data_IF_007353430999
#
_entry.id   IF_007353430999
#
_cell.length_a   1.000
_cell.length_b   1.000
_cell.length_c   1.000
_cell.angle_alpha   90.00
_cell.angle_beta   90.00
_cell.angle_gamma   90.00
#
_symmetry.space_group_name_H-M   'P 1'
#
loop_
_entity.id
_entity.type
_entity.pdbx_description
1 polymer ?
#
# COMPACT_ATOMS: atom_id res chain seq x y z
N UNK A 1 -9.98 6.38 -6.06
CA UNK A 1 -9.84 6.12 -4.84
C UNK A 1 -10.35 5.32 -4.43
N UNK A 2 -9.80 4.30 -4.01
CA UNK A 2 -9.43 3.03 -3.79
C UNK A 2 -10.03 2.74 -2.20
N UNK A 3 -11.21 2.97 -1.63
CA UNK A 3 -11.28 3.37 -0.14
C UNK A 3 -11.99 1.86 0.90
N UNK A 4 -10.61 1.37 1.46
CA UNK A 4 -10.50 0.89 1.71
C UNK A 4 -11.14 0.44 3.00
N UNK A 5 -12.30 -0.86 3.04
CA UNK A 5 -12.93 -1.16 4.71
C UNK A 5 -11.73 -2.12 5.46
N UNK A 6 -11.80 -1.21 6.64
CA UNK A 6 -11.51 -2.25 7.80
C UNK A 6 -11.63 -3.48 7.94
N UNK A 7 -12.66 -4.14 7.14
CA UNK A 7 -13.66 -5.65 7.01
C UNK A 7 -12.45 -6.35 6.37
N UNK A 8 -11.95 -5.52 5.59
CA UNK A 8 -11.03 -6.45 4.02
C UNK A 8 -9.65 -6.72 4.66
N UNK A 9 -9.25 -5.78 5.51
CA UNK A 9 -7.97 -6.04 6.04
C UNK A 9 -8.26 -6.97 7.53
N UNK A 10 -8.83 -7.22 8.38
CA UNK A 10 -8.90 -7.82 9.24
C UNK A 10 -8.90 -9.30 8.66
N UNK A 11 -10.19 -9.08 7.49
CA UNK A 11 -9.78 -10.77 6.51
C UNK A 11 -8.86 -10.83 5.52
N UNK A 12 -7.96 -10.31 5.81
CA UNK A 12 -7.08 -10.45 4.78
C UNK A 12 -5.49 -10.91 5.75
N UNK A 13 -5.47 -10.41 6.99
CA UNK A 13 -4.80 -10.83 8.15
C UNK A 13 -5.06 -11.69 8.47
N UNK A 14 -6.60 -12.54 8.42
CA UNK A 14 -6.47 -13.60 8.56
C UNK A 14 -6.37 -14.82 7.84
N UNK A 15 -6.25 -14.71 6.73
CA UNK A 15 -5.19 -15.50 6.03
C UNK A 15 -4.19 -16.32 6.42
N UNK A 16 -3.17 -15.53 6.86
CA UNK A 16 -2.13 -16.13 7.94
C UNK A 16 -2.39 -17.68 8.14
N UNK A 17 -3.41 -17.96 8.76
CA UNK A 17 -4.05 -19.01 9.36
C UNK A 17 -4.23 -19.97 8.11
N UNK A 18 -3.65 -21.50 7.73
CA UNK A 18 -3.59 -22.56 6.72
C UNK A 18 -5.48 -23.20 7.17
N UNK A 19 -5.58 -22.97 7.88
CA UNK A 19 -7.55 -23.19 8.39
C UNK A 19 -8.55 -22.36 7.55
N UNK A 20 -7.63 -20.90 7.32
CA UNK A 20 -8.94 -20.27 6.91
C UNK A 20 -8.44 -19.91 5.37
N UNK A 21 -7.30 -20.29 4.54
CA UNK A 21 -6.71 -20.28 3.22
C UNK A 21 -7.23 -21.50 2.87
N UNK A 22 -7.89 -22.33 3.27
CA UNK A 22 -8.14 -23.75 2.83
C UNK A 22 -9.33 -23.53 1.35
N UNK A 23 -9.09 -24.41 0.97
CA UNK A 23 -9.87 -24.78 -0.62
C UNK A 23 -11.36 -24.52 -0.45
N UNK A 24 -12.07 -25.07 0.74
CA UNK A 24 -13.38 -24.79 1.25
C UNK A 24 -14.23 -23.78 1.65
N UNK A 25 -12.94 -22.55 2.53
CA UNK A 25 -12.98 -21.70 3.06
C UNK A 25 -13.38 -20.50 1.90
N UNK A 26 -12.94 -21.09 0.64
CA UNK A 26 -12.45 -20.15 -0.37
C UNK A 26 -13.91 -19.90 -1.28
N UNK A 27 -14.18 -21.08 -1.05
CA UNK A 27 -16.25 -20.85 -1.92
C UNK A 27 -16.86 -20.47 -0.75
N UNK A 28 -16.72 -20.10 0.57
CA UNK A 28 -18.10 -19.25 1.29
C UNK A 28 -18.29 -17.99 0.87
N UNK A 29 -17.62 -17.70 0.42
CA UNK A 29 -17.69 -16.09 0.03
C UNK A 29 -17.05 -15.75 -1.27
N UNK A 30 -17.85 -14.91 -1.97
CA UNK A 30 -17.05 -14.23 -3.37
C UNK A 30 -15.99 -13.42 -2.37
N UNK A 31 -15.82 -12.59 -1.77
CA UNK A 31 -14.75 -11.54 -1.35
C UNK A 31 -13.95 -12.35 -0.87
N UNK A 32 -13.96 -13.63 -0.03
CA UNK A 32 -12.98 -14.85 0.36
C UNK A 32 -11.90 -15.03 -0.34
N UNK A 33 -12.80 -15.68 -1.54
CA UNK A 33 -11.81 -15.93 -2.83
C UNK A 33 -11.07 -14.78 -3.90
N UNK A 34 -11.61 -13.45 -3.62
CA UNK A 34 -11.09 -12.41 -4.41
C UNK A 34 -9.50 -12.17 -3.22
N UNK A 35 -9.62 -12.39 -2.47
CA UNK A 35 -8.66 -11.81 -0.94
C UNK A 35 -7.55 -12.89 -1.37
N UNK A 36 -7.85 -14.28 -1.09
CA UNK A 36 -7.24 -15.26 -1.62
C UNK A 36 -6.04 -15.35 -2.78
N UNK A 37 -6.71 -14.81 -3.80
CA UNK A 37 -6.16 -14.63 -5.31
C UNK A 37 -5.24 -13.11 -5.12
N UNK A 38 -6.01 -12.36 -4.40
CA UNK A 38 -4.89 -10.46 -4.67
C UNK A 38 -4.31 -10.98 -3.60
N UNK A 39 -4.97 -11.07 -2.61
CA UNK A 39 -3.80 -10.94 -1.19
C UNK A 39 -2.43 -11.33 -0.86
N UNK A 40 -2.48 -12.29 -1.40
CA UNK A 40 -0.86 -12.94 -1.45
C UNK A 40 0.31 -12.37 -1.36
N UNK A 41 0.36 -11.45 -2.54
CA UNK A 41 1.69 -10.73 -2.73
C UNK A 41 1.94 -9.57 -1.07
N UNK A 42 1.04 -8.82 -1.06
CA UNK A 42 0.65 -8.33 0.09
C UNK A 42 0.92 -8.78 1.39
N UNK A 43 0.72 -9.76 1.89
CA UNK A 43 1.24 -10.86 2.91
C UNK A 43 2.47 -11.46 2.88
N UNK A 44 2.95 -11.47 1.64
CA UNK A 44 4.48 -12.02 1.60
C UNK A 44 5.53 -10.98 2.10
N UNK A 45 5.33 -9.93 1.36
CA UNK A 45 5.68 -8.41 2.03
C UNK A 45 5.37 -8.05 3.47
N UNK A 46 4.33 -8.11 3.79
CA UNK A 46 3.87 -7.95 5.11
C UNK A 46 5.04 -8.99 6.11
N UNK A 47 5.21 -10.24 5.42
CA UNK A 47 5.86 -11.11 6.40
C UNK A 47 7.26 -11.02 6.32
N UNK A 48 7.90 -10.49 5.31
CA UNK A 48 9.23 -10.06 5.01
C UNK A 48 8.94 -8.93 5.90
N UNK A 49 8.59 -7.79 6.85
CA UNK A 49 8.79 -7.20 7.24
C UNK A 49 8.65 -7.23 8.73
N UNK A 50 7.84 -8.12 9.08
CA UNK A 50 8.13 -8.85 10.31
C UNK A 50 9.21 -9.97 10.53
N UNK A 51 9.89 -10.35 10.01
CA UNK A 51 11.00 -11.26 9.99
C UNK A 51 11.76 -9.91 10.29
N UNK A 52 12.37 -8.90 9.33
CA UNK A 52 13.28 -8.00 9.20
C UNK A 52 13.47 -6.94 10.20
N UNK A 53 12.43 -7.16 11.35
CA UNK A 53 11.98 -5.74 12.27
C UNK A 53 11.25 -4.62 11.61
N UNK A 54 10.54 -4.07 12.12
CA UNK A 54 9.73 -3.08 11.23
C UNK A 54 10.21 -1.38 10.67
N UNK A 55 11.71 -1.68 11.21
CA UNK A 55 12.37 -0.24 11.00
C UNK A 55 13.35 -0.74 9.58
N UNK A 56 13.12 -1.90 8.96
CA UNK A 56 13.73 -1.90 7.71
C UNK A 56 12.71 -1.14 6.43
N UNK A 57 13.07 -0.74 4.92
CA UNK A 57 12.39 -0.75 4.17
C UNK A 57 12.01 -1.33 3.37
N UNK A 58 10.53 -1.51 3.25
CA UNK A 58 9.98 -2.61 1.92
C UNK A 58 10.61 -1.85 0.72
N UNK A 59 10.51 -2.33 -0.24
CA UNK A 59 10.69 -2.77 -1.39
C UNK A 59 9.68 -2.71 -2.52
N UNK A 60 9.15 -2.22 -3.12
CA UNK A 60 8.02 -2.30 -4.20
C UNK A 60 8.64 -2.13 -5.80
N UNK A 61 9.20 -3.07 -6.78
CA UNK A 61 8.81 -2.45 -7.79
C UNK A 61 8.31 -3.89 -8.92
N UNK A 62 7.95 -2.97 -9.86
CA UNK A 62 7.12 -3.79 -10.95
C UNK A 62 8.44 -4.08 -11.99
N UNK A 63 7.62 -4.94 -12.74
CA UNK A 63 8.40 -5.04 -13.87
C UNK A 63 8.71 -3.94 -15.31
N UNK A 64 8.00 -2.61 -14.92
CA UNK A 64 8.31 -1.58 -15.81
C UNK A 64 9.45 -1.00 -14.86
N UNK A 65 10.33 -0.17 -16.08
CA UNK A 65 11.62 0.48 -15.67
C UNK A 65 11.67 1.77 -14.85
N UNK A 66 10.01 1.86 -14.49
CA UNK A 66 9.57 3.64 -13.87
C UNK A 66 9.64 2.97 -12.02
N UNK A 67 10.28 3.27 -11.23
CA UNK A 67 10.19 3.22 -9.96
C UNK A 67 9.85 2.21 -9.11
N UNK A 68 11.00 1.56 -8.36
CA UNK A 68 11.61 1.79 -7.37
C UNK A 68 10.63 2.20 -6.03
N UNK A 69 9.84 1.85 -5.45
CA UNK A 69 9.20 2.38 -4.45
C UNK A 69 10.18 1.99 -2.99
N UNK A 70 10.91 2.78 -2.48
CA UNK A 70 11.24 2.30 -0.96
C UNK A 70 10.24 2.97 0.30
N UNK A 71 9.91 2.45 0.40
CA UNK A 71 9.14 2.42 2.27
C UNK A 71 9.16 2.26 2.97
N UNK A 72 9.44 3.30 4.37
CA UNK A 72 9.23 3.40 5.83
C UNK A 72 8.20 2.74 6.57
N UNK A 73 7.55 1.88 6.75
CA UNK A 73 6.33 1.62 7.21
C UNK A 73 6.10 1.68 8.56
N UNK A 74 5.72 2.52 9.20
CA UNK A 74 5.09 2.93 11.05
C UNK A 74 6.71 2.54 11.40
N UNK A 75 8.06 3.55 11.33
CA UNK A 75 9.14 3.06 12.02
C UNK A 75 9.01 4.12 13.82
N UNK A 76 7.91 4.83 13.83
CA UNK A 76 7.67 5.51 14.85
C UNK A 76 6.83 4.28 15.70
N UNK A 77 6.33 3.14 15.26
CA UNK A 77 5.57 2.34 15.96
C UNK A 77 4.30 2.77 16.47
N UNK A 78 3.60 3.90 15.42
CA UNK A 78 2.38 4.46 15.92
C UNK A 78 0.64 3.70 15.61
N UNK A 79 1.06 2.15 14.71
CA UNK A 79 -0.04 1.65 13.70
C UNK A 79 -0.42 0.34 14.42
N UNK A 80 -1.31 -0.24 14.65
CA UNK A 80 -1.90 -1.42 14.52
C UNK A 80 -1.13 -2.17 13.89
N UNK A 81 -1.33 -3.89 14.38
CA UNK A 81 -0.79 -4.29 12.69
C UNK A 81 -1.12 -4.36 11.55
N UNK A 82 -2.42 -4.30 11.93
CA UNK A 82 -3.78 -4.44 10.50
C UNK A 82 -3.25 -3.17 9.60
N UNK A 83 -3.24 -1.88 10.21
CA UNK A 83 -3.12 -0.55 9.83
C UNK A 83 -2.14 -0.37 9.23
N UNK A 84 -0.62 -1.20 9.29
CA UNK A 84 0.32 -1.35 9.20
C UNK A 84 0.18 -2.21 7.66
N UNK A 85 -0.25 -3.59 7.94
CA UNK A 85 -0.57 -4.31 6.62
C UNK A 85 -1.52 -3.46 5.87
N UNK A 86 -2.36 -2.62 5.71
CA UNK A 86 -3.06 -1.99 5.02
C UNK A 86 -2.15 -0.52 4.16
N UNK A 87 -1.09 -0.32 5.08
CA UNK A 87 -0.30 0.92 4.33
C UNK A 87 0.41 -0.06 2.89
N UNK A 88 0.98 -1.42 3.70
CA UNK A 88 1.49 -1.98 2.77
C UNK A 88 1.13 -2.23 1.34
N UNK A 89 -0.49 -2.77 1.70
CA UNK A 89 -1.13 -2.89 0.39
C UNK A 89 -1.39 -2.31 -0.30
N UNK A 90 -1.45 -0.64 -0.10
CA UNK A 90 -1.91 0.31 -0.85
C UNK A 90 -0.41 0.44 -1.50
N UNK A 91 1.03 0.62 -1.08
CA UNK A 91 1.96 0.54 -2.35
C UNK A 91 2.02 -0.49 -3.17
N UNK A 92 1.76 -2.15 -2.57
CA UNK A 92 1.23 -3.23 -3.25
C UNK A 92 0.92 -2.68 -4.15
N UNK A 93 -0.89 -2.08 -4.52
CA UNK A 93 -1.56 -1.79 -5.13
C UNK A 93 -1.05 -0.78 -6.37
N UNK A 94 -0.72 0.55 -5.98
CA UNK A 94 -0.19 1.31 -6.74
C UNK A 94 1.16 0.42 -7.31
N UNK A 95 1.45 -0.39 -7.18
CA UNK A 95 2.81 -0.79 -8.05
C UNK A 95 1.85 -1.85 -9.19
N UNK A 96 1.05 -2.58 -8.26
CA UNK A 96 0.37 -3.43 -9.04
C UNK A 96 -0.76 -2.55 -10.41
N UNK A 97 -0.74 -1.19 -10.07
CA UNK A 97 -1.55 -0.23 -11.26
C UNK A 97 -0.42 0.04 -11.91
N UNK A 98 0.81 0.38 -11.51
CA UNK A 98 1.79 1.15 -12.84
C UNK A 98 2.52 -0.22 -13.93
N UNK A 99 2.13 -1.58 -13.46
CA UNK A 99 2.44 -2.24 -14.31
C UNK A 99 1.46 -2.78 -15.31
N UNK A 100 0.54 -1.80 -15.38
CA UNK A 100 -0.59 -1.85 -16.52
C UNK A 100 -0.27 -0.97 -17.97
N UNK A 101 -0.22 -2.42 -19.07
CA UNK A 101 0.65 -1.73 -20.25
C UNK A 101 0.18 -1.01 -20.62
N UNK A 102 -1.46 -0.37 -20.62
CA UNK A 102 -1.87 0.94 -20.62
C UNK A 102 -1.70 2.05 -20.96
N UNK A 103 -1.28 2.24 -19.10
CA UNK A 103 -0.75 3.20 -18.00
C UNK A 103 0.87 3.07 -18.14
N UNK A 104 2.00 1.72 -18.68
CA UNK A 104 3.15 2.19 -18.84
C UNK A 104 3.57 3.06 -19.25
N UNK A 105 2.88 3.01 -20.76
CA UNK A 105 3.49 4.20 -21.86
C UNK A 105 3.46 5.40 -21.22
N UNK A 106 2.29 5.97 -20.61
CA UNK A 106 1.43 7.40 -20.28
C UNK A 106 2.68 7.66 -19.13
N UNK A 107 2.93 6.61 -18.00
CA UNK A 107 3.92 6.69 -16.76
C UNK A 107 5.06 7.15 -17.06
N UNK A 108 5.45 6.05 -18.44
CA UNK A 108 7.05 6.41 -19.41
C UNK A 108 7.06 8.21 -19.61
N UNK A 109 6.42 8.47 -20.48
CA UNK A 109 6.18 9.79 -20.66
C UNK A 109 5.80 11.21 -19.82
N UNK A 110 5.87 10.27 -18.66
CA UNK A 110 5.72 11.72 -17.96
C UNK A 110 4.01 12.28 -17.88
N UNK A 111 3.29 11.97 -18.51
CA UNK A 111 1.39 12.17 -18.79
C UNK A 111 0.57 11.54 -17.72
N UNK A 112 1.24 10.45 -16.69
CA UNK A 112 0.13 10.42 -15.56
C UNK A 112 0.98 9.97 -14.83
N UNK A 113 0.51 10.41 -13.70
CA UNK A 113 1.08 10.24 -12.13
C UNK A 113 0.21 8.89 -11.27
N UNK A 114 1.02 8.17 -10.10
CA UNK A 114 -0.35 7.67 -9.65
C UNK A 114 0.46 7.87 -7.97
N UNK A 115 -0.59 8.71 -7.20
CA UNK A 115 -0.15 8.88 -6.17
C UNK A 115 -1.19 7.93 -4.88
N UNK A 116 -0.41 7.63 -3.81
CA UNK A 116 -1.14 6.69 -2.59
C UNK A 116 -1.56 7.48 -1.92
N UNK A 117 -2.50 7.37 -1.51
CA UNK A 117 -3.45 8.09 0.06
C UNK A 117 -3.84 6.93 0.64
N UNK A 118 -3.59 6.82 1.84
CA UNK A 118 -3.79 6.40 3.18
C UNK A 118 -5.07 6.89 3.89
N UNK A 119 -6.05 6.20 4.65
CA UNK A 119 -6.82 7.18 5.35
C UNK A 119 -7.48 6.39 6.83
N UNK A 120 -6.91 6.69 7.45
CA UNK A 120 -6.89 6.37 9.07
C UNK A 120 -8.62 6.31 9.10
N UNK A 121 -9.29 5.27 9.46
CA UNK A 121 -10.73 5.19 9.31
C UNK A 121 -10.86 5.62 11.57
N UNK A 122 -10.18 5.61 12.02
CA UNK A 122 -10.25 5.86 13.47
C UNK A 122 -10.12 7.75 13.74
N UNK A 123 -9.20 7.64 12.97
CA UNK A 123 -8.47 9.42 13.48
C UNK A 123 -9.60 9.94 12.57
N UNK A 124 -9.79 9.50 11.63
CA UNK A 124 -10.04 10.72 10.05
C UNK A 124 -9.28 11.07 9.10
N UNK A 125 -7.89 10.97 9.99
CA UNK A 125 -7.01 11.81 9.18
C UNK A 125 -6.79 10.65 7.59
N UNK A 126 -6.04 11.75 6.36
CA UNK A 126 -5.86 11.57 5.68
C UNK A 126 -4.07 11.54 5.31
N UNK A 127 -3.25 10.04 5.00
CA UNK A 127 -2.00 10.77 4.75
C UNK A 127 -1.13 10.24 3.23
N UNK A 128 -0.40 10.70 2.65
CA UNK A 128 0.03 10.88 1.44
C UNK A 128 1.37 9.86 1.81
N UNK A 129 1.74 9.38 0.66
CA UNK A 129 3.15 8.79 0.77
C UNK A 129 3.91 9.69 -0.30
N UNK A 130 5.04 10.08 0.75
CA UNK A 130 5.97 11.49 0.26
C UNK A 130 6.93 10.40 -0.43
N UNK A 131 7.59 10.76 -1.42
CA UNK A 131 8.45 9.69 -2.08
C UNK A 131 9.78 10.19 -1.83
N UNK A 132 10.14 11.84 -1.24
CA UNK A 132 10.91 12.52 -1.07
C UNK A 132 11.05 11.69 0.31
N UNK A 133 10.19 11.45 1.09
CA UNK A 133 10.55 10.99 3.07
C UNK A 133 10.14 9.71 2.86
N UNK A 134 9.68 8.90 1.52
CA UNK A 134 9.68 7.22 1.81
C UNK A 134 8.82 6.47 3.15
N UNK A 135 7.61 7.45 3.19
CA UNK A 135 6.60 7.52 4.42
C UNK A 135 5.63 7.70 4.11
N UNK A 136 4.41 7.44 4.75
CA UNK A 136 3.35 8.19 4.51
C UNK A 136 3.45 9.03 5.63
N UNK A 137 2.69 10.51 5.18
CA UNK A 137 2.98 11.61 5.80
C UNK A 137 1.26 12.10 6.19
N UNK A 138 1.34 12.18 7.27
CA UNK A 138 -0.61 12.99 7.58
C UNK A 138 -0.57 14.39 6.99
N UNK A 139 -1.63 14.34 6.23
CA UNK A 139 -1.84 15.65 5.53
C UNK A 139 -3.16 17.03 6.19
N UNK A 140 -2.42 17.59 6.91
CA UNK A 140 -2.39 18.95 7.59
C UNK A 140 -1.78 20.10 7.36
N UNK A 141 -2.46 21.60 8.04
CA UNK A 141 -1.96 22.40 7.61
C UNK A 141 -0.66 22.66 7.66
N UNK A 142 0.30 21.86 8.66
CA UNK A 142 1.65 22.06 8.49
C UNK A 142 2.41 21.00 7.48
N UNK A 143 2.18 20.14 6.90
CA UNK A 143 2.52 19.54 6.29
C UNK A 143 2.22 19.63 4.23
N UNK A 144 0.61 20.24 4.27
CA UNK A 144 -0.31 20.53 3.24
C UNK A 144 0.93 21.10 1.84
N UNK A 145 1.54 22.20 2.39
CA UNK A 145 2.42 23.16 1.71
C UNK A 145 3.57 22.36 0.80
N UNK A 146 4.38 21.64 2.03
CA UNK A 146 5.13 20.56 1.29
C UNK A 146 5.17 19.66 0.68
N UNK A 147 4.36 18.92 1.24
CA UNK A 147 3.41 18.10 0.08
C UNK A 147 3.00 18.48 -0.97
N UNK A 148 2.66 19.65 -1.21
CA UNK A 148 2.40 20.12 -2.59
C UNK A 148 3.20 20.36 -3.42
N UNK A 149 4.68 21.23 -2.31
CA UNK A 149 5.84 21.37 -3.59
C UNK A 149 6.36 19.94 -3.79
N UNK A 150 6.48 19.45 -3.10
CA UNK A 150 6.82 17.71 -3.62
C UNK A 150 6.00 17.59 -4.99
N UNK A 151 4.96 17.62 -4.49
CA UNK A 151 4.35 17.35 -6.31
C UNK A 151 4.21 18.07 -7.43
N UNK A 152 4.67 19.56 -7.03
CA UNK A 152 5.20 20.42 -8.50
C UNK A 152 6.74 19.73 -8.75
N UNK A 153 7.14 19.44 -7.48
CA UNK A 153 8.75 19.03 -7.62
C UNK A 153 8.82 17.85 -8.87
N UNK A 154 8.04 16.80 -8.60
CA UNK A 154 8.38 15.13 -9.39
C UNK A 154 7.46 14.79 -10.58
N UNK A 155 6.65 15.99 -10.15
CA UNK A 155 4.85 15.84 -11.60
C UNK A 155 4.77 16.99 -12.64
N UNK A 156 5.44 17.95 -11.94
CA UNK A 156 5.89 19.19 -13.31
C UNK A 156 6.30 18.73 -14.52
#
# INVERSE_FOLDING_TARGET
MIMYFPLAMNLLYKLRDENFASKDNRRISPLRSWLCTHASSSLEKFHQLEICGYHNPLIFQSETVLRKIVAYIDPDDDFCIEDKLSQVNCLQQMANIASYGFLKRRLERHQLHIHALWFDIYTGNIYYFSRQNKRFIDINEKTVEMLSNEVKKYYS
#
